data_IF_433759557881
#
_entry.id   IF_433759557881
#
_cell.length_a   1.000
_cell.length_b   1.000
_cell.length_c   1.000
_cell.angle_alpha   90.00
_cell.angle_beta   90.00
_cell.angle_gamma   90.00
#
_symmetry.space_group_name_H-M   'P 1'
#
loop_
_entity.id
_entity.type
_entity.pdbx_description
1 polymer ?
#
# COMPACT_ATOMS: atom_id res chain seq x y z
N UNK A 1 -23.82 -14.28 24.92
CA UNK A 1 -23.33 -15.24 23.14
C UNK A 1 -23.40 -14.44 22.55
N UNK A 2 -23.31 -13.06 22.25
CA UNK A 2 -23.33 -12.08 21.27
C UNK A 2 -21.94 -12.16 20.56
N UNK A 3 -21.29 -11.41 19.53
CA UNK A 3 -20.53 -10.85 19.06
C UNK A 3 -18.84 -11.37 18.27
N UNK A 4 -19.56 -12.09 17.35
CA UNK A 4 -19.02 -12.52 16.81
C UNK A 4 -18.95 -12.04 15.24
N UNK A 5 -19.96 -11.51 14.48
CA UNK A 5 -19.99 -11.33 13.33
C UNK A 5 -19.47 -9.68 12.72
N UNK A 6 -19.22 -9.24 13.78
CA UNK A 6 -18.83 -7.46 13.37
C UNK A 6 -17.31 -7.33 12.87
N UNK A 7 -16.46 -8.21 13.04
CA UNK A 7 -15.29 -8.05 12.85
C UNK A 7 -14.84 -9.09 11.41
N UNK A 8 -14.82 -8.00 10.64
CA UNK A 8 -14.08 -8.68 9.29
C UNK A 8 -13.48 -8.07 8.26
N UNK A 9 -12.78 -8.66 7.13
CA UNK A 9 -11.53 -8.04 6.09
C UNK A 9 -11.86 -6.30 6.17
N UNK A 10 -13.39 -6.07 5.67
CA UNK A 10 -14.07 -4.83 5.59
C UNK A 10 -14.08 -3.71 6.66
N UNK A 11 -14.35 -4.10 7.66
CA UNK A 11 -13.91 -3.50 9.21
C UNK A 11 -12.61 -3.42 9.79
N UNK A 12 -11.58 -4.00 9.57
CA UNK A 12 -10.06 -4.24 9.78
C UNK A 12 -9.90 -2.76 8.72
N UNK A 13 -10.25 -2.73 6.97
CA UNK A 13 -9.95 -2.02 6.23
C UNK A 13 -10.08 -0.16 6.62
N UNK A 14 -11.53 -0.50 6.99
CA UNK A 14 -11.91 0.92 7.14
C UNK A 14 -11.03 1.44 8.09
N UNK A 15 -10.84 1.03 9.45
CA UNK A 15 -10.35 0.75 10.57
C UNK A 15 -8.56 1.44 9.99
N UNK A 16 -7.93 0.72 9.47
CA UNK A 16 -7.48 0.97 9.09
C UNK A 16 -6.79 2.46 8.35
N UNK A 17 -7.73 2.59 7.18
CA UNK A 17 -7.72 3.65 6.51
C UNK A 17 -7.79 4.76 7.19
N UNK A 18 -8.95 4.81 8.40
CA UNK A 18 -9.41 6.01 8.92
C UNK A 18 -7.81 6.56 10.29
N UNK A 19 -7.41 5.56 10.82
CA UNK A 19 -5.72 5.39 11.42
C UNK A 19 -4.46 6.47 10.70
N UNK A 20 -4.52 5.83 9.22
CA UNK A 20 -4.02 6.79 8.37
C UNK A 20 -3.97 7.64 8.04
N UNK A 21 -4.93 7.95 7.88
CA UNK A 21 -6.14 9.56 7.68
C UNK A 21 -5.79 10.42 9.12
N UNK A 22 -5.39 9.90 10.22
CA UNK A 22 -4.95 10.47 11.25
C UNK A 22 -4.02 10.39 11.81
N UNK A 23 -3.04 9.62 11.22
CA UNK A 23 -1.75 9.64 11.06
C UNK A 23 -0.96 9.17 11.85
N UNK A 24 -2.28 7.74 12.71
CA UNK A 24 -1.78 6.81 13.74
C UNK A 24 -0.75 5.95 13.32
N UNK A 25 0.32 5.51 12.71
CA UNK A 25 0.88 4.91 11.87
C UNK A 25 0.59 3.41 12.69
N UNK A 26 1.71 3.44 13.84
CA UNK A 26 1.91 2.49 14.64
C UNK A 26 0.52 2.03 14.89
N UNK A 27 -0.88 2.02 15.07
CA UNK A 27 -2.24 1.87 15.62
C UNK A 27 -2.50 1.24 13.95
N UNK A 28 -2.33 1.46 12.93
CA UNK A 28 -2.21 0.66 11.71
C UNK A 28 -1.63 -0.07 11.35
N UNK A 29 -0.08 -0.81 11.80
CA UNK A 29 0.54 -1.87 12.45
C UNK A 29 -0.24 -2.82 13.33
N UNK A 30 -0.85 -2.32 14.33
CA UNK A 30 -1.39 -2.84 15.31
C UNK A 30 -2.56 -3.33 14.93
N UNK A 31 -3.46 -3.28 14.03
CA UNK A 31 -4.62 -3.57 13.54
C UNK A 31 -4.30 -4.95 12.38
N UNK A 32 -3.03 -4.98 11.63
CA UNK A 32 -2.53 -6.47 11.65
C UNK A 32 -2.60 -7.16 12.39
N UNK A 33 -1.54 -7.01 12.95
CA UNK A 33 -1.17 -7.78 14.19
C UNK A 33 -2.83 -8.34 15.31
N UNK A 34 -3.78 -7.33 15.12
CA UNK A 34 -4.60 -7.64 15.68
C UNK A 34 -5.49 -8.94 14.80
N UNK A 35 -5.80 -8.68 13.31
CA UNK A 35 -6.17 -9.55 12.35
C UNK A 35 -5.67 -10.90 12.71
N UNK A 36 -4.46 -11.15 12.69
CA UNK A 36 -3.75 -12.34 12.84
C UNK A 36 -4.25 -12.87 13.95
N UNK A 37 -4.07 -12.02 15.32
CA UNK A 37 -4.87 -12.93 16.35
C UNK A 37 -5.89 -13.32 16.28
N UNK A 38 -7.20 -12.44 16.23
CA UNK A 38 -8.45 -13.35 15.16
C UNK A 38 -8.39 -14.20 14.06
N UNK A 39 -7.57 -15.15 13.86
CA UNK A 39 -7.19 -15.83 12.42
C UNK A 39 -6.89 -15.83 11.52
N UNK A 40 -7.30 -13.87 11.60
CA UNK A 40 -6.97 -13.67 9.74
C UNK A 40 -5.34 -13.29 9.90
N UNK A 41 -4.81 -14.40 9.76
CA UNK A 41 -3.45 -14.91 9.32
C UNK A 41 -2.80 -13.92 8.29
N UNK A 42 -1.34 -13.45 8.36
CA UNK A 42 -1.10 -12.49 7.33
C UNK A 42 -1.15 -12.61 5.94
N UNK A 43 -2.29 -12.26 5.27
CA UNK A 43 -2.25 -12.64 3.80
C UNK A 43 -1.89 -11.22 3.13
N UNK A 44 -1.11 -11.80 1.87
CA UNK A 44 -0.40 -10.96 1.25
C UNK A 44 -1.45 -10.02 0.13
N UNK A 45 -2.47 -10.88 -0.33
CA UNK A 45 -3.77 -9.91 -0.37
C UNK A 45 -4.68 -9.37 0.26
N UNK A 46 -4.60 -9.33 1.44
CA UNK A 46 -5.35 -8.40 2.17
C UNK A 46 -4.46 -6.95 2.31
N UNK A 47 -3.03 -7.22 2.32
CA UNK A 47 -2.26 -6.21 2.70
C UNK A 47 -2.36 -5.38 1.32
N UNK A 48 -2.21 -5.77 0.36
CA UNK A 48 -2.31 -5.41 -1.03
C UNK A 48 -3.97 -4.57 -1.51
N UNK A 49 -5.22 -5.08 -0.77
CA UNK A 49 -6.62 -4.21 -1.01
C UNK A 49 -6.15 -3.08 0.03
N UNK A 50 -4.94 -3.21 1.14
CA UNK A 50 -5.03 -2.30 2.33
C UNK A 50 -4.47 -0.78 1.36
N UNK A 51 -3.08 -1.21 0.45
CA UNK A 51 -2.03 -0.35 0.08
C UNK A 51 -2.81 0.56 -1.00
N UNK A 52 -4.07 -1.06 -1.82
CA UNK A 52 -4.23 -0.05 -2.92
C UNK A 52 -5.33 1.05 -2.68
N UNK A 53 -6.61 0.53 -1.48
CA UNK A 53 -6.90 1.87 -0.96
C UNK A 53 -6.35 3.23 -0.34
N UNK A 54 -4.98 2.74 0.51
CA UNK A 54 -4.69 3.95 1.16
C UNK A 54 -3.86 4.98 -0.05
N UNK A 55 -3.38 4.15 -1.53
CA UNK A 55 -3.22 4.82 -2.52
C UNK A 55 -3.46 5.89 -3.24
N UNK A 56 -5.18 5.32 -3.28
CA UNK A 56 -6.27 6.01 -3.82
C UNK A 56 -6.56 7.23 -3.12
N UNK A 57 -6.40 7.37 -1.77
CA UNK A 57 -6.97 8.02 -0.68
C UNK A 57 -5.75 8.99 -0.62
N UNK A 58 -4.60 8.71 -1.56
CA UNK A 58 -3.08 9.68 -1.67
C UNK A 58 -2.56 9.97 -0.19
N UNK A 59 -2.82 8.73 0.36
CA UNK A 59 -1.93 8.19 1.46
C UNK A 59 -1.11 7.28 1.54
N UNK A 60 -0.02 7.73 0.26
CA UNK A 60 0.40 6.90 -0.27
C UNK A 60 2.31 6.23 0.85
N UNK A 61 2.29 7.44 1.76
CA UNK A 61 3.40 7.76 2.63
C UNK A 61 2.91 6.62 3.80
N UNK A 62 1.62 6.51 4.17
CA UNK A 62 1.02 5.98 5.37
C UNK A 62 1.56 4.50 4.91
N UNK A 63 1.05 4.12 3.65
CA UNK A 63 0.75 2.92 2.60
C UNK A 63 2.12 2.20 2.90
N UNK A 64 3.32 3.31 2.58
CA UNK A 64 5.00 2.39 2.45
C UNK A 64 5.18 2.38 3.68
N UNK A 65 5.12 3.13 4.79
CA UNK A 65 4.78 2.76 6.26
C UNK A 65 4.74 1.33 6.94
N UNK A 66 3.30 1.22 6.47
CA UNK A 66 2.68 -0.22 6.46
C UNK A 66 3.57 -1.17 6.20
N UNK A 67 3.99 -0.97 4.14
CA UNK A 67 4.51 -2.03 3.65
C UNK A 67 6.14 -2.51 4.40
N UNK A 68 7.18 -1.24 4.71
CA UNK A 68 7.75 -1.52 5.31
C UNK A 68 7.77 -2.56 6.67
N UNK A 69 6.78 -2.29 7.36
CA UNK A 69 7.08 -2.83 8.71
C UNK A 69 6.46 -4.35 8.65
N UNK A 70 5.46 -4.24 7.42
CA UNK A 70 4.96 -5.78 7.34
C UNK A 70 5.70 -6.71 6.52
N UNK A 71 6.79 -6.02 5.90
CA UNK A 71 7.26 -7.65 5.53
C UNK A 71 8.50 -7.96 5.82
N UNK A 72 8.17 -7.93 7.19
CA UNK A 72 9.12 -9.09 8.45
C UNK A 72 8.05 -10.44 8.53
N UNK A 73 6.16 -9.93 8.17
CA UNK A 73 5.32 -10.96 8.72
C UNK A 73 4.89 -11.46 7.24
N UNK A 74 4.97 -10.59 5.94
CA UNK A 74 4.69 -10.93 4.87
C UNK A 74 5.75 -11.18 3.46
N UNK A 75 5.64 -11.89 3.18
CA UNK A 75 6.53 -12.08 1.84
C UNK A 75 5.75 -11.11 0.70
N UNK A 76 6.40 -10.14 0.53
CA UNK A 76 6.07 -9.28 -0.69
C UNK A 76 6.41 -9.66 -2.36
N UNK A 77 5.19 -9.08 -2.67
CA UNK A 77 5.50 -9.20 -4.48
C UNK A 77 5.71 -7.90 -5.26
N UNK A 78 5.15 -8.99 -6.46
CA UNK A 78 5.41 -7.29 -7.45
C UNK A 78 4.06 -6.90 -7.56
N UNK A 79 2.96 -7.25 -7.14
CA UNK A 79 1.85 -6.26 -7.19
C UNK A 79 1.80 -5.49 -6.16
N UNK A 80 2.84 -5.77 -4.84
CA UNK A 80 2.54 -4.64 -3.69
C UNK A 80 3.41 -3.22 -3.97
N UNK A 81 4.46 -3.73 -4.18
CA UNK A 81 5.72 -2.52 -5.20
C UNK A 81 5.39 -1.70 -6.25
N UNK A 82 4.34 -2.45 -7.51
CA UNK A 82 3.58 -1.38 -8.29
C UNK A 82 2.73 -0.43 -7.95
N UNK A 83 2.15 -1.01 -6.80
CA UNK A 83 0.71 -0.61 -6.26
C UNK A 83 0.92 0.74 -5.43
N UNK A 84 2.67 1.01 -4.56
CA UNK A 84 3.05 1.79 -4.47
C UNK A 84 4.05 2.73 -5.47
N UNK A 85 4.58 1.86 -6.06
CA UNK A 85 5.15 3.22 -7.44
C UNK A 85 4.03 4.19 -8.16
N UNK A 86 2.81 3.51 -8.44
CA UNK A 86 1.70 3.64 -9.36
C UNK A 86 1.61 4.94 -7.79
N UNK A 87 0.93 4.81 -6.93
CA UNK A 87 0.67 5.65 -6.06
C UNK A 87 1.76 6.64 -5.77
N UNK A 88 2.98 6.63 -5.86
CA UNK A 88 4.13 7.99 -5.57
C UNK A 88 4.05 8.89 -6.67
N UNK A 89 3.54 7.83 -8.21
CA UNK A 89 3.82 8.47 -9.47
C UNK A 89 2.43 9.45 -9.23
N UNK A 90 1.19 8.96 -8.92
CA UNK A 90 0.22 9.41 -8.71
C UNK A 90 0.29 11.33 -8.17
N UNK A 91 1.03 10.85 -6.63
CA UNK A 91 1.13 11.93 -6.22
C UNK A 91 2.39 12.80 -6.60
N UNK A 92 3.24 12.84 -7.80
CA UNK A 92 4.26 13.49 -8.17
C UNK A 92 5.67 13.22 -7.81
N UNK A 93 5.81 12.17 -6.60
CA UNK A 93 7.07 11.97 -6.32
C UNK A 93 7.90 10.95 -6.59
N UNK A 94 8.10 11.27 -7.79
CA UNK A 94 8.58 10.29 -8.79
C UNK A 94 9.88 9.79 -8.52
N UNK A 95 10.58 10.50 -7.04
CA UNK A 95 11.80 9.88 -6.00
C UNK A 95 11.72 8.69 -5.48
N UNK A 96 10.74 8.62 -4.76
CA UNK A 96 10.24 7.52 -3.82
C UNK A 96 9.57 6.65 -5.18
N UNK A 97 8.86 6.70 -6.18
CA UNK A 97 8.72 6.17 -7.00
C UNK A 97 10.03 4.73 -7.93
N UNK A 98 10.62 5.66 -8.07
CA UNK A 98 11.88 5.17 -8.16
C UNK A 98 12.73 4.25 -7.39
N UNK A 99 13.13 4.97 -6.68
CA UNK A 99 13.20 4.02 -5.32
C UNK A 99 12.59 2.46 -4.93
N UNK A 100 11.53 2.51 -5.18
CA UNK A 100 10.31 1.15 -4.92
C UNK A 100 10.49 0.54 -6.76
N UNK A 101 10.85 1.12 -7.43
CA UNK A 101 11.31 0.26 -8.82
C UNK A 101 12.58 -0.31 -8.71
N UNK A 102 13.52 0.19 -8.37
CA UNK A 102 14.81 -0.41 -7.83
C UNK A 102 14.59 -1.30 -7.18
N UNK A 103 14.26 -0.85 -5.93
CA UNK A 103 13.76 -1.81 -4.70
C UNK A 103 12.73 -3.52 -5.55
N UNK A 104 11.71 -3.36 -6.27
CA UNK A 104 11.20 -4.58 -7.22
C UNK A 104 11.94 -5.46 -7.67
N UNK A 105 13.27 -4.39 -8.65
CA UNK A 105 13.85 -5.09 -9.60
C UNK A 105 15.40 -5.54 -9.09
N UNK A 106 15.77 -5.16 -7.78
CA UNK A 106 16.37 -5.97 -6.86
C UNK A 106 16.22 -7.45 -6.15
N UNK A 107 14.75 -7.23 -5.96
CA UNK A 107 14.21 -8.40 -5.55
C UNK A 107 13.50 -9.37 -6.16
N UNK A 108 13.92 -8.87 -8.13
CA UNK A 108 13.72 -9.88 -9.01
C UNK A 108 12.66 -10.08 -9.64
N UNK A 109 11.72 -8.95 -9.21
CA UNK A 109 10.38 -8.31 -10.20
C UNK A 109 10.31 -7.70 -11.22
N UNK A 110 10.02 -8.10 -12.40
CA UNK A 110 9.74 -7.00 -13.45
C UNK A 110 8.37 -6.05 -13.22
N UNK A 111 8.40 -4.57 -13.88
CA UNK A 111 7.39 -3.58 -13.97
C UNK A 111 7.62 -3.65 -15.40
N UNK A 112 6.14 -3.71 -16.06
CA UNK A 112 6.20 -3.14 -17.50
C UNK A 112 6.06 -1.75 -17.77
N UNK A 113 7.10 -1.36 -18.34
CA UNK A 113 7.88 -0.57 -18.32
C UNK A 113 6.68 1.14 -18.73
N UNK A 114 5.37 0.18 -19.12
CA UNK A 114 4.19 1.15 -20.03
C UNK A 114 3.62 1.80 -18.77
N UNK A 115 3.33 1.08 -18.12
CA UNK A 115 2.39 1.37 -16.98
C UNK A 115 3.11 2.81 -16.01
N UNK A 116 4.44 2.80 -15.99
CA UNK A 116 4.90 3.70 -15.37
C UNK A 116 5.17 5.03 -16.44
N UNK A 117 5.45 4.96 -17.48
CA UNK A 117 4.90 5.67 -18.54
C UNK A 117 3.63 6.65 -18.55
N UNK A 118 2.93 6.25 -19.17
CA UNK A 118 1.29 6.10 -19.16
C UNK A 118 1.02 7.24 -17.79
N UNK A 119 1.95 6.73 -16.55
CA UNK A 119 1.51 7.22 -15.80
C UNK A 119 2.14 9.06 -15.24
N UNK A 120 3.13 8.65 -15.58
CA UNK A 120 4.02 9.94 -16.10
C UNK A 120 3.61 10.88 -16.75
N UNK A 121 3.09 10.37 -18.06
CA UNK A 121 2.57 11.13 -19.30
C UNK A 121 1.21 11.65 -18.60
N UNK A 122 0.56 10.96 -18.03
CA UNK A 122 -0.76 11.59 -17.32
C UNK A 122 -0.89 12.87 -16.05
N UNK A 123 0.56 12.81 -15.46
CA UNK A 123 0.73 13.54 -14.10
C UNK A 123 1.44 14.66 -14.79
N UNK A 124 2.36 14.58 -15.82
CA UNK A 124 3.07 15.32 -16.48
C UNK A 124 2.24 16.43 -17.32
N UNK A 125 1.10 16.52 -17.14
CA UNK A 125 0.65 17.59 -17.82
C UNK A 125 1.41 18.73 -17.92
N UNK A 126 1.76 18.60 -19.85
CA UNK A 126 2.51 19.48 -20.11
C UNK A 126 2.37 20.90 -19.80
N UNK A 127 3.44 21.69 -18.87
CA UNK A 127 3.90 22.93 -19.04
C UNK A 127 4.11 23.79 -20.37
N UNK A 128 3.21 23.86 -21.22
CA UNK A 128 3.33 24.19 -22.69
C UNK A 128 3.48 25.60 -22.61
N UNK A 129 4.58 26.28 -22.48
CA UNK A 129 4.44 27.59 -22.57
C UNK A 129 4.26 28.23 -23.99
#
# INVERSE_FOLDING_TARGET
>A
MGERKLVNDKTFRIGVKYLAEARELKKCVEIFHLMNAYGFVYELERLNKVIETLCGEKLVFEAKYIVMKMKEFVQLNGVTYKLLIVGFCEVGDMIEASKFWNLMVDEGFELEVEAMMDTFFKNNRVEAF
#
